data_IF_348215115336
#
_entry.id   IF_348215115336
#
_cell.length_a   1.000
_cell.length_b   1.000
_cell.length_c   1.000
_cell.angle_alpha   90.00
_cell.angle_beta   90.00
_cell.angle_gamma   90.00
#
_symmetry.space_group_name_H-M   'P 1'
#
loop_
_entity.id
_entity.type
_entity.pdbx_description
1 polymer ?
#
# COMPACT_ATOMS: atom_id res chain seq x y z
N UNK A 1 -16.70 -7.23 -3.49
CA UNK A 1 -14.69 -6.30 -4.66
C UNK A 1 -14.43 -6.73 -5.11
N UNK A 2 -14.60 -6.80 -6.48
CA UNK A 2 -14.01 -7.69 -7.40
C UNK A 2 -12.64 -7.17 -7.59
N UNK A 3 -11.78 -5.90 -7.11
CA UNK A 3 -10.76 -6.42 -7.13
C UNK A 3 -9.61 -6.50 -6.01
N UNK A 4 -10.09 -6.93 -4.87
CA UNK A 4 -9.73 -7.78 -3.52
C UNK A 4 -9.70 -9.70 -4.16
N UNK A 5 -10.49 -9.54 -4.78
CA UNK A 5 -10.25 -11.08 -5.12
C UNK A 5 -9.32 -11.23 -6.25
N UNK A 6 -9.56 -10.08 -7.21
CA UNK A 6 -7.98 -10.02 -8.17
C UNK A 6 -6.82 -10.53 -7.73
N UNK A 7 -6.22 -9.68 -6.18
CA UNK A 7 -5.52 -9.49 -5.79
C UNK A 7 -5.33 -11.03 -5.21
N UNK A 8 -5.98 -11.43 -4.55
CA UNK A 8 -5.91 -12.85 -4.38
C UNK A 8 -5.62 -13.97 -5.20
N UNK A 9 -6.40 -13.93 -6.01
CA UNK A 9 -6.63 -14.71 -7.19
C UNK A 9 -4.98 -15.15 -7.92
N UNK A 10 -4.58 -13.55 -8.26
CA UNK A 10 -2.75 -13.25 -8.59
C UNK A 10 -2.24 -13.52 -7.62
N UNK A 11 -1.86 -13.88 -6.24
CA UNK A 11 -1.41 -13.91 -5.26
C UNK A 11 -1.22 -15.49 -5.55
N UNK A 12 -2.27 -16.15 -5.62
CA UNK A 12 -2.46 -17.83 -5.90
C UNK A 12 -2.09 -18.42 -7.05
N UNK A 13 -1.80 -17.04 -8.15
CA UNK A 13 -0.86 -17.64 -9.46
C UNK A 13 0.32 -17.39 -9.11
N UNK A 14 0.60 -17.42 -8.12
CA UNK A 14 2.07 -16.44 -7.51
C UNK A 14 2.73 -15.39 -8.72
N UNK A 15 1.64 -14.38 -9.02
CA UNK A 15 1.88 -12.80 -9.09
C UNK A 15 1.78 -12.15 -7.71
N UNK A 16 2.78 -11.21 -7.65
CA UNK A 16 2.36 -9.99 -6.51
C UNK A 16 1.76 -8.97 -7.33
N UNK A 17 0.86 -7.96 -7.21
CA UNK A 17 0.49 -6.87 -7.67
C UNK A 17 0.47 -6.04 -6.66
N UNK A 18 1.62 -4.71 -6.80
CA UNK A 18 2.24 -3.31 -5.95
C UNK A 18 1.37 -2.36 -6.71
N UNK A 19 1.74 -1.38 -5.64
CA UNK A 19 1.30 0.09 -6.37
C UNK A 19 2.94 0.72 -6.91
N UNK A 20 3.15 1.64 -7.88
CA UNK A 20 4.13 2.46 -8.38
C UNK A 20 3.71 3.64 -8.33
N UNK A 21 4.66 4.93 -8.46
CA UNK A 21 4.73 6.01 -8.53
C UNK A 21 3.70 6.65 -9.86
N UNK A 22 2.89 7.42 -9.28
CA UNK A 22 1.27 7.97 -9.92
C UNK A 22 0.54 7.00 -9.75
N UNK A 23 -0.29 5.95 -9.16
CA UNK A 23 -1.33 5.42 -9.54
C UNK A 23 -0.85 4.37 -10.18
N UNK A 24 -0.05 4.03 -10.48
CA UNK A 24 0.27 2.66 -11.27
C UNK A 24 0.55 1.47 -11.01
N UNK A 25 -0.59 0.28 -11.62
CA UNK A 25 -0.06 -0.81 -10.98
C UNK A 25 1.02 -1.58 -11.65
N UNK A 26 1.75 -2.04 -10.97
CA UNK A 26 3.15 -2.70 -11.49
C UNK A 26 2.80 -4.66 -10.84
N UNK A 27 2.72 -5.14 -11.77
CA UNK A 27 3.23 -7.00 -11.68
C UNK A 27 4.16 -7.38 -11.57
N UNK A 28 4.64 -8.27 -10.34
CA UNK A 28 5.81 -8.90 -10.23
C UNK A 28 5.14 -10.63 -10.15
N UNK A 29 6.19 -11.33 -11.03
CA UNK A 29 5.93 -12.53 -11.28
C UNK A 29 6.43 -13.24 -12.95
N UNK A 30 6.43 -14.58 -12.78
CA UNK A 30 7.17 -15.16 -13.95
C UNK A 30 6.26 -14.40 -15.48
N UNK A 31 6.98 -14.04 -16.25
CA UNK A 31 6.71 -13.51 -16.87
C UNK A 31 5.23 -14.18 -18.40
N UNK A 32 5.10 -15.37 -18.23
CA UNK A 32 4.11 -15.72 -18.73
C UNK A 32 3.05 -16.21 -18.19
N UNK A 33 2.82 -15.61 -16.86
CA UNK A 33 1.89 -15.52 -16.27
C UNK A 33 1.00 -13.82 -16.08
N UNK A 34 2.21 -13.09 -15.74
CA UNK A 34 2.05 -11.69 -16.15
C UNK A 34 1.35 -11.13 -17.55
N UNK A 35 1.49 -11.90 -18.40
CA UNK A 35 1.38 -12.13 -20.05
C UNK A 35 -0.33 -12.01 -19.51
N UNK A 36 -0.78 -13.03 -19.50
CA UNK A 36 -2.24 -13.54 -19.05
C UNK A 36 -2.93 -12.75 -18.07
N UNK A 37 -2.49 -11.96 -17.12
CA UNK A 37 -3.15 -11.49 -16.39
C UNK A 37 -3.13 -9.71 -16.48
N UNK A 38 -2.52 -9.51 -17.90
CA UNK A 38 -2.33 -8.12 -18.61
C UNK A 38 -3.39 -7.31 -18.75
N UNK A 39 -4.43 -7.92 -19.22
CA UNK A 39 -6.15 -7.84 -19.83
C UNK A 39 -6.64 -7.88 -18.79
N UNK A 40 -7.07 -8.72 -17.70
CA UNK A 40 -7.29 -8.76 -16.13
C UNK A 40 -7.07 -7.58 -15.69
N UNK A 41 -6.10 -7.33 -15.56
CA UNK A 41 -5.78 -5.98 -14.73
C UNK A 41 -5.71 -4.80 -15.11
N UNK A 42 -5.76 -4.74 -16.26
CA UNK A 42 -6.11 -3.40 -16.55
C UNK A 42 -7.73 -3.06 -17.10
N UNK A 43 -8.11 -3.95 -16.96
CA UNK A 43 -9.72 -4.04 -17.00
C UNK A 43 -10.22 -3.47 -16.07
N UNK A 44 -9.74 -4.17 -14.78
CA UNK A 44 -9.91 -3.53 -12.94
C UNK A 44 -9.07 -2.79 -12.28
N UNK A 45 -8.56 -2.32 -12.40
CA UNK A 45 -7.56 -1.24 -12.38
C UNK A 45 -7.70 -0.67 -10.93
N UNK A 46 -8.75 0.12 -11.46
CA UNK A 46 -9.30 0.90 -10.16
C UNK A 46 -9.85 0.49 -9.05
N UNK A 47 -10.81 -0.90 -9.29
CA UNK A 47 -11.03 -1.68 -8.01
C UNK A 47 -9.71 -2.65 -7.23
N UNK A 48 -8.91 -2.91 -8.49
CA UNK A 48 -7.84 -3.00 -7.80
C UNK A 48 -7.14 -2.19 -7.06
N UNK A 49 -6.82 -0.69 -7.38
CA UNK A 49 -6.09 0.54 -6.54
C UNK A 49 -7.10 0.11 -5.13
N UNK A 50 -8.03 0.50 -5.60
CA UNK A 50 -8.47 0.73 -3.85
C UNK A 50 -8.07 -0.90 -2.73
N UNK A 51 -8.51 -1.50 -3.25
CA UNK A 51 -8.45 -2.87 -2.44
C UNK A 51 -7.15 -2.92 -1.89
N UNK A 52 -5.74 -2.59 -2.63
CA UNK A 52 -4.36 -2.23 -2.45
C UNK A 52 -4.46 -1.13 -1.08
N UNK A 53 -5.02 0.12 -1.59
CA UNK A 53 -5.07 1.33 -0.79
C UNK A 53 -5.99 1.59 0.72
N UNK A 54 -6.73 0.32 0.98
CA UNK A 54 -7.60 -0.21 1.77
C UNK A 54 -6.60 -1.38 2.77
N UNK A 55 -6.13 -2.19 2.19
CA UNK A 55 -4.95 -3.11 2.66
C UNK A 55 -3.67 -2.25 3.50
N UNK A 56 -3.46 -1.24 2.69
CA UNK A 56 -2.22 -0.41 3.84
C UNK A 56 -3.05 0.73 4.84
N UNK A 57 -3.93 0.94 4.45
CA UNK A 57 -4.67 1.90 5.94
C UNK A 57 -5.10 0.87 6.35
N UNK A 58 -5.76 -0.63 6.77
CA UNK A 58 -5.93 -1.35 7.38
C UNK A 58 -5.10 -1.57 8.20
N UNK A 59 -3.72 -2.09 7.46
CA UNK A 59 -2.42 -2.54 8.24
C UNK A 59 -2.08 -1.61 9.14
N UNK A 60 -1.84 -0.22 8.52
CA UNK A 60 -1.57 0.53 9.24
C UNK A 60 -2.39 1.34 10.37
N UNK A 61 -3.96 1.45 10.20
CA UNK A 61 -4.80 1.52 11.33
C UNK A 61 -4.91 0.43 12.59
N UNK A 62 -4.39 -0.69 12.00
CA UNK A 62 -3.89 -1.81 13.18
C UNK A 62 -2.65 -1.29 13.86
N UNK A 63 -1.81 -0.74 13.26
CA UNK A 63 -0.60 -0.54 13.65
C UNK A 63 -0.55 0.48 14.63
N UNK A 64 -1.15 1.57 14.47
CA UNK A 64 -2.40 2.85 15.20
C UNK A 64 -2.84 2.32 16.39
N UNK A 65 -3.42 1.72 17.05
CA UNK A 65 -4.14 1.04 17.77
C UNK A 65 -3.91 1.16 19.48
N UNK A 66 -4.14 2.13 19.98
CA UNK A 66 -3.58 2.99 21.21
C UNK A 66 -2.81 4.06 21.16
N UNK A 67 -2.40 4.50 19.52
CA UNK A 67 -1.56 5.21 19.37
C UNK A 67 -2.85 6.86 19.51
N UNK A 68 -2.40 7.81 19.77
CA UNK A 68 -3.06 9.00 19.22
C UNK A 68 -2.55 9.88 17.92
N UNK A 69 -2.42 8.89 17.07
CA UNK A 69 -2.23 9.21 15.75
C UNK A 69 -3.23 8.37 14.67
N UNK A 70 -3.20 9.11 13.43
CA UNK A 70 -4.74 8.36 12.54
C UNK A 70 -3.45 7.98 11.52
N UNK A 71 -4.30 6.77 10.63
CA UNK A 71 -3.79 6.03 10.02
C UNK A 71 -3.37 6.48 8.88
N UNK A 72 -4.24 7.39 8.53
CA UNK A 72 -3.68 8.46 6.83
C UNK A 72 -2.98 9.32 7.25
N UNK A 73 -2.30 10.01 8.54
CA UNK A 73 -1.45 11.03 8.68
C UNK A 73 -0.08 10.06 8.47
N UNK A 74 -0.13 8.91 9.25
CA UNK A 74 1.21 8.17 8.63
C UNK A 74 1.30 7.27 7.59
N UNK A 75 0.36 7.18 7.14
CA UNK A 75 0.52 6.98 5.40
C UNK A 75 0.70 8.09 4.78
N UNK A 76 0.31 9.79 4.97
CA UNK A 76 0.99 10.40 4.27
C UNK A 76 2.28 10.97 4.61
N UNK A 77 2.70 10.81 5.60
CA UNK A 77 3.79 11.98 6.60
C UNK A 77 5.02 10.85 6.39
N UNK A 78 4.42 9.99 7.21
CA UNK A 78 5.50 8.82 7.07
C UNK A 78 5.51 7.33 5.91
N UNK A 79 5.19 7.33 5.71
CA UNK A 79 5.25 5.45 4.75
C UNK A 79 5.64 6.58 3.14
N UNK A 80 6.67 6.01 2.61
CA UNK A 80 7.22 6.16 1.30
C UNK A 80 5.87 5.50 0.60
N UNK A 81 6.04 5.63 -0.86
CA UNK A 81 5.58 4.49 -1.60
C UNK A 81 6.31 3.05 -1.48
N UNK A 82 7.33 3.07 -1.23
CA UNK A 82 8.14 1.64 -1.41
C UNK A 82 7.65 1.09 0.14
N UNK A 83 7.85 1.93 1.26
CA UNK A 83 6.77 0.88 2.45
C UNK A 83 5.71 0.81 2.40
N UNK A 84 4.52 1.12 1.59
CA UNK A 84 3.41 0.73 1.45
C UNK A 84 3.63 -0.60 0.43
N UNK A 85 4.44 -0.83 -0.53
CA UNK A 85 4.90 -1.99 -0.87
C UNK A 85 5.24 -2.86 -0.30
N UNK A 86 5.98 -2.80 0.89
CA UNK A 86 7.10 -3.99 1.64
C UNK A 86 5.74 -4.34 2.55
N UNK A 87 4.63 -3.36 2.79
CA UNK A 87 3.41 -3.93 3.53
C UNK A 87 2.64 -4.72 2.71
N UNK A 88 2.34 -4.29 1.49
CA UNK A 88 1.43 -4.69 0.89
C UNK A 88 1.85 -6.54 0.39
N UNK A 89 3.53 -6.54 0.41
CA UNK A 89 4.21 -7.84 0.09
C UNK A 89 4.13 -8.60 1.38
N UNK A 90 3.93 -7.90 2.41
CA UNK A 90 4.00 -8.28 4.01
C UNK A 90 5.65 -8.44 4.51
N UNK A 91 5.99 -7.98 4.12
CA UNK A 91 7.93 -8.08 4.09
C UNK A 91 7.98 -7.00 5.16
N UNK A 92 7.43 -5.82 5.81
CA UNK A 92 7.50 -5.53 7.44
C UNK A 92 6.13 -5.85 8.35
N UNK A 93 7.06 -6.72 9.10
CA UNK A 93 6.15 -7.50 10.28
C UNK A 93 5.80 -5.86 11.24
N UNK A 94 4.27 -6.31 11.89
CA UNK A 94 3.09 -5.33 12.60
C UNK A 94 4.07 -4.80 13.43
N UNK A 95 4.75 -5.21 14.50
CA UNK A 95 5.25 -4.86 15.60
C UNK A 95 6.57 -3.85 14.84
N UNK A 96 7.21 -3.92 13.86
CA UNK A 96 8.09 -3.09 13.34
C UNK A 96 7.51 -1.58 12.72
N UNK A 97 6.44 -1.53 12.22
CA UNK A 97 5.93 -0.55 11.45
C UNK A 97 5.26 0.19 13.11
N UNK A 98 4.63 -0.50 13.80
CA UNK A 98 4.00 0.47 14.50
C UNK A 98 5.24 1.03 15.80
N UNK A 99 6.78 0.29 16.11
CA UNK A 99 7.99 0.92 16.54
C UNK A 99 8.31 2.17 15.81
N UNK A 100 7.94 1.74 14.55
CA UNK A 100 8.44 2.83 13.73
C UNK A 100 7.64 4.41 14.06
N UNK A 101 6.34 3.82 13.56
CA UNK A 101 5.08 4.76 14.27
C UNK A 101 5.21 6.07 15.93
N UNK A 102 6.04 5.20 16.54
CA UNK A 102 6.06 5.70 17.68
C UNK A 102 7.48 6.42 17.81
N UNK A 103 7.99 5.97 17.39
CA UNK A 103 9.64 6.97 17.79
C UNK A 103 9.22 8.37 16.55
N UNK A 104 8.34 8.26 15.20
CA UNK A 104 8.39 9.10 14.73
C UNK A 104 7.18 9.94 15.56
N UNK A 105 6.47 9.71 16.11
CA UNK A 105 5.37 10.73 16.70
C UNK A 105 6.17 11.37 18.22
N UNK A 106 7.48 10.27 18.70
CA UNK A 106 8.12 10.95 19.45
C UNK A 106 9.22 12.30 18.64
N UNK A 107 9.38 11.95 17.92
CA UNK A 107 10.11 13.20 16.83
C UNK A 107 9.37 14.15 16.50
N UNK A 108 8.23 14.64 17.20
CA UNK A 108 7.23 15.32 16.55
C UNK A 108 6.47 15.51 15.21
N UNK A 109 6.71 14.17 14.48
CA UNK A 109 5.60 13.50 13.32
C UNK A 109 6.36 14.75 12.01
N UNK A 110 7.44 14.54 12.22
CA UNK A 110 8.05 15.29 10.68
C UNK A 110 7.46 14.32 9.33
N UNK A 111 7.62 15.17 8.42
CA UNK A 111 7.35 14.24 6.91
C UNK A 111 8.73 14.03 6.16
N UNK A 112 8.58 12.27 5.93
CA UNK A 112 9.25 11.68 5.64
C UNK A 112 8.88 11.13 4.36
N UNK A 113 7.93 10.38 4.33
CA UNK A 113 7.01 10.05 3.33
C UNK A 113 7.98 10.01 1.82
N UNK A 114 8.27 11.46 1.42
CA UNK A 114 8.67 11.81 0.36
C UNK A 114 7.73 12.10 -0.66
N UNK A 115 6.34 12.08 -0.18
CA UNK A 115 5.20 12.40 -0.76
C UNK A 115 4.88 13.92 -1.32
N UNK A 116 4.73 14.40 -2.43
CA UNK A 116 4.49 15.51 -2.63
C UNK A 116 3.00 15.65 -1.96
N UNK A 117 2.54 16.24 -0.99
CA UNK A 117 1.11 16.31 -0.25
C UNK A 117 0.37 18.00 -1.26
N UNK A 118 1.15 18.36 -1.66
CA UNK A 118 0.62 19.61 -2.91
C UNK A 118 -0.48 18.94 -3.47
N UNK A 119 0.00 17.59 -4.04
CA UNK A 119 -0.68 17.12 -5.18
C UNK A 119 -1.78 15.88 -4.95
N UNK A 120 -2.34 16.49 -3.29
CA UNK A 120 -3.70 14.98 -3.50
C UNK A 120 -4.51 15.98 -2.92
N UNK A 121 -4.95 16.93 -3.20
CA UNK A 121 -6.30 17.84 -2.91
C UNK A 121 -6.90 17.65 -4.37
N UNK A 122 -8.15 17.36 -4.71
CA UNK A 122 -9.03 17.08 -5.91
C UNK A 122 -9.24 15.59 -6.37
N UNK A 123 -9.72 14.40 -5.51
CA UNK A 123 -10.78 13.45 -5.76
C UNK A 123 -11.74 13.64 -4.51
#
# INVERSE_FOLDING_TARGET
MIGAEIVQQASMAGLLITLSSGDNLKIVGKQDCIEKWASTIQSNKGGILIALNNLVFRYTEQCCLGLDVEAQEVIDRLLSIEDEQDIISGQIPMESLRLHIEVWKKAGKPHYSGKDLANREIL
#
